data_IF_309042814326
#
_entry.id   IF_309042814326
#
_cell.length_a   1.000
_cell.length_b   1.000
_cell.length_c   1.000
_cell.angle_alpha   90.00
_cell.angle_beta   90.00
_cell.angle_gamma   90.00
#
_symmetry.space_group_name_H-M   'P 1'
#
loop_
_entity.id
_entity.type
_entity.pdbx_description
1 polymer ?
#
# COMPACT_ATOMS: atom_id res chain seq x y z
N UNK A 1 -15.65 -39.56 14.24
CA UNK A 1 -14.58 -38.85 12.90
C UNK A 1 -14.63 -37.78 13.12
N UNK A 2 -14.12 -36.23 13.73
CA UNK A 2 -14.75 -35.25 13.31
C UNK A 2 -13.39 -34.20 13.10
N UNK A 3 -13.19 -33.92 11.68
CA UNK A 3 -12.15 -33.79 11.28
C UNK A 3 -12.15 -31.52 11.38
N UNK A 4 -11.24 -31.51 12.07
CA UNK A 4 -11.34 -30.54 12.69
C UNK A 4 -10.66 -29.19 11.42
N UNK A 5 -10.96 -28.28 11.17
CA UNK A 5 -10.82 -27.66 9.79
C UNK A 5 -11.21 -25.57 10.39
N UNK A 6 -9.70 -25.44 11.25
CA UNK A 6 -9.23 -24.56 11.27
C UNK A 6 -7.67 -24.53 11.43
N UNK A 7 -7.32 -24.22 9.85
CA UNK A 7 -5.99 -24.35 10.09
C UNK A 7 -5.80 -22.35 9.91
N UNK A 8 -5.18 -22.24 11.04
CA UNK A 8 -5.38 -20.68 10.89
C UNK A 8 -4.71 -20.16 9.95
N UNK A 9 -4.76 -19.02 10.01
CA UNK A 9 -4.00 -18.12 8.85
C UNK A 9 -2.63 -17.27 8.68
N UNK A 10 -2.02 -18.67 9.17
CA UNK A 10 -0.39 -18.51 9.35
C UNK A 10 0.07 -18.16 8.34
N UNK A 11 -0.17 -18.62 6.72
CA UNK A 11 0.28 -18.00 5.45
C UNK A 11 -0.18 -16.36 5.22
N UNK A 12 -0.42 -15.99 5.99
CA UNK A 12 -1.04 -14.70 6.15
C UNK A 12 -0.54 -13.70 6.73
N UNK A 13 -0.02 -14.08 7.82
CA UNK A 13 0.77 -13.16 8.82
C UNK A 13 2.30 -13.56 8.42
N UNK A 14 2.92 -14.39 7.80
CA UNK A 14 3.82 -14.70 7.62
C UNK A 14 4.61 -13.84 6.13
N UNK A 15 2.92 -13.72 5.21
CA UNK A 15 3.58 -12.48 4.27
C UNK A 15 3.65 -11.42 4.63
N UNK A 16 2.41 -10.94 6.08
CA UNK A 16 2.79 -9.49 6.30
C UNK A 16 4.01 -9.51 6.99
N UNK A 17 4.52 -10.38 7.65
CA UNK A 17 6.37 -10.16 8.30
C UNK A 17 7.49 -10.24 7.08
N UNK A 18 7.01 -10.67 5.85
CA UNK A 18 7.82 -10.75 4.99
C UNK A 18 8.03 -8.66 3.91
N UNK A 19 6.62 -8.69 4.21
CA UNK A 19 6.48 -7.42 3.83
C UNK A 19 7.24 -6.59 4.78
N UNK A 20 7.20 -6.39 5.77
CA UNK A 20 8.04 -5.89 6.94
C UNK A 20 9.11 -5.52 6.57
N UNK A 21 9.76 -6.91 6.66
CA UNK A 21 11.35 -6.92 6.44
C UNK A 21 11.79 -6.70 5.09
N UNK A 22 11.16 -6.80 4.15
CA UNK A 22 11.30 -5.89 2.49
C UNK A 22 11.87 -4.57 2.77
N UNK A 23 10.36 -4.04 3.16
CA UNK A 23 10.39 -2.43 4.05
C UNK A 23 11.92 -1.89 4.90
N UNK A 24 12.17 -2.88 5.73
CA UNK A 24 13.32 -2.51 6.30
C UNK A 24 14.40 -2.64 5.67
N UNK A 25 14.73 -3.79 4.75
CA UNK A 25 15.90 -4.00 3.83
C UNK A 25 15.71 -2.89 2.73
N UNK A 26 15.11 -2.71 2.46
CA UNK A 26 14.86 -1.24 1.04
C UNK A 26 14.82 0.36 1.71
N UNK A 27 14.70 0.11 2.87
CA UNK A 27 15.06 1.72 3.18
C UNK A 27 16.71 1.45 4.06
N UNK A 28 17.19 0.64 3.91
CA UNK A 28 18.48 0.75 4.84
C UNK A 28 18.34 1.25 5.98
N UNK A 29 17.40 1.21 7.00
CA UNK A 29 17.23 2.02 8.22
C UNK A 29 16.23 0.81 9.28
N UNK A 30 16.66 0.67 10.33
CA UNK A 30 16.03 -0.42 11.28
C UNK A 30 14.82 0.64 11.74
N UNK A 31 14.59 1.79 11.86
CA UNK A 31 13.71 3.07 12.26
C UNK A 31 12.69 2.89 11.45
N UNK A 32 11.52 2.06 12.06
CA UNK A 32 10.05 2.32 11.01
C UNK A 32 9.47 3.54 10.54
N UNK A 33 9.92 4.32 11.20
CA UNK A 33 9.21 5.99 11.17
C UNK A 33 10.19 6.19 9.82
N UNK A 34 11.54 6.06 9.69
CA UNK A 34 13.13 6.40 8.31
C UNK A 34 12.23 6.95 7.34
N UNK A 35 11.30 6.25 6.62
CA UNK A 35 10.61 6.85 5.11
C UNK A 35 9.94 7.75 5.18
N UNK A 36 8.90 7.38 6.14
CA UNK A 36 7.98 8.84 6.62
C UNK A 36 8.71 10.57 7.14
N UNK A 37 9.95 10.11 8.12
CA UNK A 37 11.17 11.32 8.24
C UNK A 37 11.78 12.23 7.08
N UNK A 38 12.55 10.95 6.42
CA UNK A 38 12.51 11.37 4.92
C UNK A 38 11.91 12.37 3.76
N UNK A 39 10.54 11.62 3.95
CA UNK A 39 9.75 12.26 3.53
C UNK A 39 9.01 13.61 3.71
N UNK A 40 9.37 13.66 5.21
CA UNK A 40 8.81 15.12 5.80
C UNK A 40 10.12 15.72 5.68
N UNK A 41 11.14 15.44 5.45
CA UNK A 41 12.16 16.73 5.74
C UNK A 41 12.31 17.23 3.91
N UNK A 42 11.74 16.06 2.80
CA UNK A 42 11.83 16.45 1.41
C UNK A 42 10.66 17.42 1.48
N UNK A 43 9.53 17.82 2.44
CA UNK A 43 8.79 18.76 2.24
C UNK A 43 9.14 20.22 2.75
N UNK A 44 10.36 19.92 3.80
CA UNK A 44 10.83 21.09 4.66
C UNK A 44 11.45 21.73 3.50
N UNK A 45 12.68 21.20 2.80
CA UNK A 45 13.95 21.45 1.76
C UNK A 45 12.98 21.94 0.43
N UNK A 46 11.41 21.61 0.25
CA UNK A 46 10.65 22.11 -1.05
C UNK A 46 10.48 23.18 -0.87
N UNK A 47 9.91 23.44 0.71
CA UNK A 47 9.01 24.87 0.68
C UNK A 47 10.54 25.90 1.02
N UNK A 48 11.87 25.53 1.61
CA UNK A 48 12.91 26.74 1.89
C UNK A 48 13.25 26.85 0.60
N UNK A 49 13.32 26.22 -0.62
CA UNK A 49 13.81 26.03 -2.08
C UNK A 49 12.57 27.10 -3.00
N UNK A 50 11.35 27.59 -2.47
CA UNK A 50 10.23 28.17 -2.89
C UNK A 50 9.91 27.23 -4.05
N UNK A 51 10.43 25.56 -4.35
CA UNK A 51 10.43 24.97 -5.15
C UNK A 51 8.78 24.85 -5.63
N UNK A 52 8.15 24.28 -7.41
CA UNK A 52 7.50 23.46 -7.72
C UNK A 52 7.14 22.51 -7.35
N UNK A 53 8.46 21.60 -6.49
CA UNK A 53 7.98 20.22 -5.47
C UNK A 53 7.40 20.49 -4.60
N UNK A 54 7.15 21.45 -4.08
CA UNK A 54 6.08 21.47 -2.71
C UNK A 54 5.01 20.30 -2.99
N UNK A 55 3.94 20.48 -3.85
CA UNK A 55 2.84 19.88 -3.87
C UNK A 55 3.21 17.90 -3.58
N UNK A 56 4.01 17.57 -5.16
CA UNK A 56 4.93 16.46 -4.61
C UNK A 56 6.03 15.59 -3.90
N UNK A 57 6.18 16.70 -2.94
CA UNK A 57 6.66 16.54 -1.64
C UNK A 57 5.82 15.99 -0.29
N UNK A 58 4.65 16.70 -0.53
CA UNK A 58 4.00 16.59 0.56
C UNK A 58 2.77 15.15 -0.01
N UNK A 59 2.27 14.97 -1.13
CA UNK A 59 1.85 13.73 -1.47
C UNK A 59 2.82 12.69 -1.40
N UNK A 60 4.20 12.69 -1.58
CA UNK A 60 4.78 11.80 -1.22
C UNK A 60 5.13 11.46 0.13
N UNK A 61 4.79 12.50 1.37
CA UNK A 61 4.68 12.19 2.56
C UNK A 61 3.55 11.87 2.98
N UNK A 62 2.32 12.04 2.69
CA UNK A 62 1.48 11.45 2.75
C UNK A 62 1.07 10.19 2.50
N UNK A 63 1.40 9.71 1.34
CA UNK A 63 1.45 8.16 0.62
C UNK A 63 2.63 7.54 1.60
N UNK A 64 3.72 8.10 1.97
CA UNK A 64 4.53 6.99 3.17
C UNK A 64 3.92 6.98 4.83
N UNK A 65 3.30 7.87 5.06
CA UNK A 65 1.85 7.44 6.04
C UNK A 65 1.04 6.79 5.80
N UNK A 66 0.38 6.74 4.86
CA UNK A 66 -1.13 5.50 4.46
C UNK A 66 -0.07 4.85 3.99
N UNK A 67 1.38 4.05 3.88
CA UNK A 67 1.84 2.61 3.44
C UNK A 67 1.56 2.31 5.06
N UNK A 68 2.24 2.94 6.22
CA UNK A 68 1.73 2.48 7.58
C UNK A 68 0.40 2.22 7.76
N UNK A 69 -0.13 3.06 7.58
CA UNK A 69 -1.62 3.09 8.06
C UNK A 69 -2.69 1.70 7.09
N UNK A 70 -1.95 1.94 6.06
CA UNK A 70 -3.05 0.03 5.50
C UNK A 70 -2.32 -0.94 6.22
N UNK A 71 -0.82 -1.03 6.59
CA UNK A 71 -0.29 -2.45 6.81
C UNK A 71 -1.01 -2.37 8.22
N UNK A 72 -1.03 -1.89 9.21
CA UNK A 72 -1.91 -1.49 10.27
C UNK A 72 -3.59 -2.24 10.45
N UNK A 73 -4.41 -1.53 9.22
CA UNK A 73 -5.30 -1.96 8.92
C UNK A 73 -5.08 -3.77 8.49
N UNK A 74 -4.64 -3.83 7.59
CA UNK A 74 -4.10 -5.44 6.96
C UNK A 74 -4.39 -5.88 8.66
N UNK A 75 -3.58 -6.18 9.06
CA UNK A 75 -2.79 -7.16 10.37
C UNK A 75 -4.48 -6.25 11.01
N UNK A 76 -5.04 -5.64 11.94
CA UNK A 76 -6.44 -5.70 11.96
C UNK A 76 -7.54 -6.46 11.56
N UNK A 77 -8.05 -6.05 9.96
CA UNK A 77 -8.37 -6.84 9.75
C UNK A 77 -7.97 -8.72 9.73
N UNK A 78 -7.06 -9.06 9.62
CA UNK A 78 -6.04 -10.53 9.83
C UNK A 78 -7.25 -11.10 11.14
N UNK A 79 -6.37 -10.07 12.28
CA UNK A 79 -7.09 -10.40 13.80
C UNK A 79 -8.57 -10.71 14.30
N UNK A 80 -9.75 -9.18 13.21
CA UNK A 80 -10.98 -9.63 13.47
C UNK A 80 -11.58 -10.48 12.49
N UNK A 81 -11.16 -10.93 11.68
CA UNK A 81 -11.59 -11.61 10.91
C UNK A 81 -11.30 -13.70 11.73
N UNK A 82 -10.59 -13.36 12.49
CA UNK A 82 -10.23 -14.57 13.56
C UNK A 82 -10.95 -14.38 14.52
N UNK A 83 -11.97 -13.31 15.12
CA UNK A 83 -12.74 -13.01 16.75
C UNK A 83 -13.99 -11.88 16.04
N UNK A 84 -14.72 -11.92 14.91
CA UNK A 84 -15.58 -11.08 14.57
C UNK A 84 -16.92 -10.73 15.46
N UNK A 85 -16.89 -11.43 16.72
CA UNK A 85 -18.55 -11.20 17.48
C UNK A 85 -18.43 -10.10 18.52
N UNK A 86 -16.99 -9.09 18.79
CA UNK A 86 -16.97 -8.07 19.86
C UNK A 86 -16.54 -6.82 18.65
N UNK A 87 -17.56 -6.40 18.24
CA UNK A 87 -17.86 -5.16 17.18
C UNK A 87 -17.24 -4.06 18.22
N UNK A 88 -17.40 -4.53 19.46
CA UNK A 88 -16.86 -2.47 20.28
C UNK A 88 -15.93 -2.40 20.76
N UNK A 89 -15.32 -3.88 20.63
CA UNK A 89 -13.49 -3.78 21.45
C UNK A 89 -12.69 -3.79 19.78
N UNK A 90 -13.41 -3.96 18.79
CA UNK A 90 -13.01 -4.14 17.49
C UNK A 90 -13.00 -2.61 16.83
N UNK A 91 -13.66 -1.99 17.44
CA UNK A 91 -13.81 -0.53 17.13
C UNK A 91 -12.99 0.54 18.29
N UNK A 92 -12.82 0.01 19.44
CA UNK A 92 -11.50 0.81 20.15
C UNK A 92 -10.55 0.40 19.79
N UNK A 93 -9.91 -0.78 19.17
CA UNK A 93 -8.66 -1.04 18.69
C UNK A 93 -8.04 -0.47 17.27
N UNK A 94 -9.23 -0.38 16.38
CA UNK A 94 -9.27 -0.06 15.14
C UNK A 94 -9.00 1.62 15.58
N UNK A 95 -9.58 2.45 15.90
CA UNK A 95 -9.67 3.65 16.28
C UNK A 95 -8.21 4.06 17.24
N UNK A 96 -7.96 3.41 18.18
CA UNK A 96 -6.93 3.72 18.59
C UNK A 96 -5.16 3.55 17.39
N UNK A 97 -5.68 2.15 16.99
CA UNK A 97 -4.34 2.33 15.41
C UNK A 97 -4.39 3.57 14.75
N UNK A 98 -5.74 4.01 14.47
CA UNK A 98 -5.48 4.88 13.37
C UNK A 98 -5.79 6.39 14.04
N UNK A 99 -5.82 6.64 14.96
CA UNK A 99 -5.75 8.09 15.55
C UNK A 99 -3.80 8.61 15.04
N UNK A 100 -3.16 7.93 15.52
CA UNK A 100 -1.82 8.16 15.13
C UNK A 100 -1.40 8.78 13.41
N UNK A 101 -2.19 8.49 12.33
CA UNK A 101 -1.60 8.93 11.50
C UNK A 101 -2.73 9.67 11.08
N UNK A 102 -3.83 10.34 11.45
CA UNK A 102 -4.60 11.31 11.43
C UNK A 102 -3.43 12.43 12.30
N UNK A 103 -3.14 12.12 13.42
CA UNK A 103 -2.15 13.76 14.15
C UNK A 103 -0.92 13.64 13.07
N UNK A 104 -0.79 12.67 12.45
CA UNK A 104 0.50 13.19 11.89
C UNK A 104 0.50 13.98 10.15
N UNK A 105 -0.69 13.64 9.95
CA UNK A 105 -1.30 14.88 8.88
C UNK A 105 -1.67 16.12 9.30
N UNK A 106 -2.27 15.97 10.73
CA UNK A 106 -2.70 17.01 11.33
C UNK A 106 -1.15 18.44 11.38
N UNK A 107 -0.24 17.25 11.66
CA UNK A 107 1.49 18.09 12.11
C UNK A 107 1.45 18.72 10.56
N UNK A 108 1.62 17.87 9.82
CA UNK A 108 2.11 18.30 8.04
C UNK A 108 1.07 19.75 7.86
N UNK A 109 0.08 19.82 8.57
CA UNK A 109 -1.11 21.03 8.01
C UNK A 109 -0.54 22.00 8.97
N UNK A 110 0.25 21.72 10.37
CA UNK A 110 0.74 22.54 11.04
C UNK A 110 1.84 23.31 10.68
N UNK A 111 2.96 22.86 10.11
CA UNK A 111 4.31 22.61 9.27
C UNK A 111 4.13 23.93 8.01
N UNK A 112 3.15 23.58 7.21
CA UNK A 112 3.13 23.70 5.75
C UNK A 112 2.46 25.28 5.32
N UNK A 113 2.27 26.35 4.61
CA UNK A 113 1.42 27.01 4.42
C UNK A 113 0.01 26.81 3.92
N UNK A 114 -1.07 27.98 5.04
CA UNK A 114 -2.02 27.28 4.81
C UNK A 114 -3.14 27.42 3.25
N UNK A 115 -2.27 27.67 2.49
CA UNK A 115 -2.53 27.30 0.57
C UNK A 115 -3.14 26.32 0.43
N UNK A 116 -1.90 25.10 1.33
CA UNK A 116 -2.29 23.97 1.04
C UNK A 116 -3.14 22.70 2.00
N UNK A 117 -3.83 23.78 2.74
CA UNK A 117 -4.76 22.72 3.46
C UNK A 117 -6.15 22.16 2.74
N UNK A 118 -6.68 22.80 2.14
CA UNK A 118 -7.73 22.39 1.12
C UNK A 118 -6.81 21.33 0.73
N UNK A 119 -6.31 21.09 -0.02
CA UNK A 119 -5.49 19.87 -1.08
C UNK A 119 -4.98 19.17 -0.10
N UNK A 120 -4.17 18.89 1.01
CA UNK A 120 -4.14 17.85 1.80
C UNK A 120 -5.32 17.46 2.48
N UNK A 121 -5.99 18.27 3.27
CA UNK A 121 -7.33 17.28 3.27
C UNK A 121 -8.29 16.57 2.70
N UNK A 122 -8.40 17.15 1.71
CA UNK A 122 -9.08 15.93 -0.08
C UNK A 122 -7.93 15.29 -0.58
N UNK A 123 -6.82 15.37 -0.58
CA UNK A 123 -5.84 14.20 -0.79
C UNK A 123 -6.07 13.15 0.26
N UNK A 124 -5.66 13.30 1.71
CA UNK A 124 -6.11 12.72 2.73
C UNK A 124 -7.05 11.43 2.43
N UNK A 125 -8.20 12.16 2.45
CA UNK A 125 -9.97 11.68 2.39
C UNK A 125 -9.41 10.94 1.40
N UNK A 126 -9.03 10.94 0.28
CA UNK A 126 -9.12 10.56 -1.24
C UNK A 126 -8.50 9.33 -0.82
N UNK A 127 -7.13 9.44 -0.22
CA UNK A 127 -6.45 8.63 -0.06
C UNK A 127 -6.27 7.35 1.32
N UNK A 128 -6.83 7.53 1.47
CA UNK A 128 -7.97 6.66 2.85
C UNK A 128 -9.02 5.96 2.31
N UNK A 129 -9.66 6.64 1.65
CA UNK A 129 -10.76 5.35 1.12
C UNK A 129 -10.66 4.53 -0.19
N UNK A 130 -9.08 4.96 -1.02
CA UNK A 130 -8.85 4.10 -2.28
C UNK A 130 -8.14 3.36 -1.63
N UNK A 131 -7.80 3.53 -0.54
CA UNK A 131 -6.28 2.04 -0.02
C UNK A 131 -6.96 1.31 1.53
N UNK A 132 -8.11 1.60 1.59
CA UNK A 132 -8.94 0.94 2.57
C UNK A 132 -9.19 -0.79 2.54
N UNK A 133 -8.10 -1.71 3.32
CA UNK A 133 -7.75 -2.99 3.27
C UNK A 133 -9.39 -3.69 2.94
N UNK A 134 -9.75 -4.72 1.81
CA UNK A 134 -10.85 -5.69 1.85
C UNK A 134 -12.20 -4.72 1.31
N UNK A 135 -12.15 -3.53 1.01
CA UNK A 135 -13.31 -2.81 0.78
C UNK A 135 -13.02 -2.05 -0.51
N UNK A 136 -14.01 -1.98 -1.46
CA UNK A 136 -14.10 -1.43 -2.77
C UNK A 136 -14.55 0.28 -1.85
N UNK A 137 -13.86 1.49 -2.50
CA UNK A 137 -13.90 2.79 -2.46
C UNK A 137 -15.36 2.76 -2.51
N UNK A 138 -15.86 2.38 -3.39
CA UNK A 138 -17.67 2.57 -4.08
C UNK A 138 -18.32 2.36 -2.42
N UNK A 139 -17.80 1.69 -1.56
CA UNK A 139 -18.62 1.06 -0.64
C UNK A 139 -18.31 2.04 1.08
N UNK A 140 -17.43 2.99 0.74
CA UNK A 140 -16.74 3.62 1.77
C UNK A 140 -17.64 5.35 1.31
N UNK A 141 -17.93 5.76 2.43
CA UNK A 141 -18.94 6.73 2.69
C UNK A 141 -17.61 8.10 2.85
N UNK A 142 -17.64 9.12 2.03
CA UNK A 142 -16.47 10.23 1.88
C UNK A 142 -15.97 10.30 3.46
N UNK A 143 -16.53 10.10 4.73
CA UNK A 143 -16.03 10.35 6.71
C UNK A 143 -16.28 9.43 7.29
N UNK A 144 -15.85 8.00 6.80
CA UNK A 144 -15.64 7.04 7.47
C UNK A 144 -14.94 7.30 8.39
N UNK A 145 -16.00 6.62 9.98
CA UNK A 145 -14.64 6.45 11.21
C UNK A 145 -14.57 4.78 11.04
N UNK A 146 -13.79 4.82 12.70
CA UNK A 146 -13.75 3.23 12.60
C UNK A 146 -14.97 2.28 12.91
N UNK A 147 -15.84 3.13 13.76
CA UNK A 147 -17.09 2.44 13.70
C UNK A 147 -17.31 1.84 12.26
N UNK A 148 -17.99 2.80 11.42
CA UNK A 148 -18.04 2.25 10.17
C UNK A 148 -17.72 1.67 9.38
N UNK A 149 -16.40 1.48 9.28
CA UNK A 149 -15.29 0.06 9.02
C UNK A 149 -15.71 -0.55 9.86
N UNK A 150 -16.15 -0.70 11.00
CA UNK A 150 -15.82 -2.15 11.38
C UNK A 150 -17.35 -3.02 11.60
N UNK A 151 -18.07 -2.30 11.13
CA UNK A 151 -19.78 -2.43 10.77
C UNK A 151 -19.51 -2.91 9.50
N UNK A 152 -18.75 -2.12 8.55
CA UNK A 152 -18.52 -2.36 6.79
C UNK A 152 -18.03 -3.64 6.47
N UNK A 153 -17.00 -3.67 7.41
CA UNK A 153 -16.43 -5.31 7.80
C UNK A 153 -17.14 -6.51 8.52
N UNK A 154 -18.00 -6.46 8.87
CA UNK A 154 -18.78 -7.23 9.84
C UNK A 154 -19.99 -7.39 9.05
N UNK A 155 -20.26 -6.60 8.04
CA UNK A 155 -21.12 -7.17 6.86
C UNK A 155 -20.94 -7.78 5.94
N UNK A 156 -19.63 -7.35 5.48
CA UNK A 156 -19.39 -8.05 4.58
C UNK A 156 -19.01 -9.37 4.72
N UNK A 157 -18.12 -9.52 6.37
CA UNK A 157 -17.68 -11.01 6.58
C UNK A 157 -18.59 -12.11 6.70
N UNK A 158 -19.81 -11.53 7.45
CA UNK A 158 -21.11 -12.07 8.20
C UNK A 158 -22.10 -12.66 6.94
N UNK A 159 -22.71 -11.08 6.70
CA UNK A 159 -23.52 -11.60 5.28
C UNK A 159 -23.04 -11.99 4.05
N UNK A 160 -21.82 -12.01 3.85
CA UNK A 160 -21.44 -11.98 2.37
C UNK A 160 -21.33 -11.17 1.32
N UNK A 161 -22.00 -10.40 1.65
CA UNK A 161 -21.81 -9.13 0.86
C UNK A 161 -20.65 -8.48 -0.37
N UNK A 162 -20.98 -9.54 -1.62
CA UNK A 162 -19.58 -9.32 -2.10
C UNK A 162 -19.48 -8.34 -2.68
N UNK A 163 -20.49 -7.32 -3.24
CA UNK A 163 -20.61 -6.19 -3.95
C UNK A 163 -19.85 -5.16 -3.80
N UNK A 164 -18.99 -5.21 -2.40
CA UNK A 164 -17.93 -4.33 -1.79
C UNK A 164 -16.66 -5.62 -1.64
N UNK A 165 -16.35 -6.28 -2.01
CA UNK A 165 -15.12 -6.97 -1.82
C UNK A 165 -14.51 -6.82 -2.71
N UNK A 166 -13.40 -6.03 -3.04
CA UNK A 166 -12.83 -5.98 -4.37
C UNK A 166 -12.68 -7.60 -5.17
N UNK A 167 -12.72 -7.13 -6.16
CA UNK A 167 -12.52 -8.50 -6.87
C UNK A 167 -10.29 -8.81 -7.02
N UNK A 168 -10.24 -10.31 -6.38
CA UNK A 168 -8.51 -10.43 -6.45
C UNK A 168 -8.36 -10.80 -7.84
N UNK A 169 -7.59 -9.52 -8.41
CA UNK A 169 -6.96 -9.59 -9.11
C UNK A 169 -5.18 -10.49 -8.48
N UNK A 170 -5.41 -11.61 -9.34
CA UNK A 170 -4.02 -12.19 -9.25
C UNK A 170 -2.54 -11.41 -9.52
N UNK A 171 -2.32 -10.82 -8.14
CA UNK A 171 -0.74 -9.68 -8.62
C UNK A 171 0.68 -10.57 -9.46
N UNK A 172 0.26 -12.17 -9.48
CA UNK A 172 1.14 -13.08 -10.06
C UNK A 172 1.11 -12.54 -11.63
N UNK A 173 -0.43 -12.52 -12.39
CA UNK A 173 -0.41 -12.48 -13.50
C UNK A 173 0.98 -11.99 -14.47
N UNK A 174 1.15 -9.98 -13.42
CA UNK A 174 2.16 -9.52 -14.09
C UNK A 174 4.02 -9.99 -14.25
N UNK A 175 3.90 -11.14 -13.38
CA UNK A 175 5.21 -11.64 -12.59
C UNK A 175 5.26 -12.64 -14.42
N UNK A 176 4.38 -13.26 -14.20
CA UNK A 176 4.22 -14.51 -15.51
C UNK A 176 4.56 -13.64 -17.11
N UNK A 177 4.06 -12.40 -17.02
CA UNK A 177 4.33 -11.72 -18.68
C UNK A 177 5.64 -11.07 -18.36
N UNK A 178 6.32 -10.52 -17.37
CA UNK A 178 7.48 -9.67 -17.51
C UNK A 178 8.40 -11.81 -17.52
N UNK A 179 8.70 -12.36 -17.05
CA UNK A 179 9.38 -13.29 -16.80
C UNK A 179 9.27 -14.08 -18.51
N UNK A 180 7.91 -14.24 -19.39
CA UNK A 180 7.26 -14.13 -20.74
C UNK A 180 8.18 -13.83 -21.63
N UNK A 181 8.10 -12.27 -21.16
CA UNK A 181 8.96 -11.09 -22.17
C UNK A 181 10.76 -11.13 -21.90
N UNK A 182 11.28 -11.33 -20.63
CA UNK A 182 12.56 -11.72 -20.68
C UNK A 182 13.04 -13.04 -21.30
N UNK A 183 12.50 -14.04 -21.41
CA UNK A 183 12.57 -15.40 -21.80
C UNK A 183 12.89 -14.93 -23.55
N UNK A 184 11.48 -14.42 -24.18
CA UNK A 184 11.61 -13.64 -25.34
C UNK A 184 12.35 -13.33 -25.94
N UNK A 185 12.95 -12.07 -24.98
CA UNK A 185 14.44 -11.46 -25.44
C UNK A 185 15.39 -12.39 -25.87
N UNK A 186 15.79 -13.55 -24.48
CA UNK A 186 16.94 -14.12 -24.58
C UNK A 186 16.89 -14.72 -25.71
N UNK A 187 15.44 -15.58 -26.26
CA UNK A 187 15.81 -16.68 -27.10
C UNK A 187 15.74 -15.94 -28.85
N UNK A 188 15.15 -14.54 -29.07
CA UNK A 188 14.96 -14.09 -30.40
C UNK A 188 16.78 -13.14 -30.14
N UNK A 189 17.37 -12.35 -29.12
CA UNK A 189 18.55 -11.76 -29.25
C UNK A 189 19.87 -13.20 -29.68
N UNK A 190 19.67 -14.21 -29.13
CA UNK A 190 20.88 -15.26 -29.60
C UNK A 190 20.46 -16.26 -30.99
N UNK A 191 19.99 -15.38 -32.00
CA UNK A 191 19.89 -15.61 -33.37
C UNK A 191 20.15 -14.71 -34.01
N UNK A 192 20.77 -13.30 -34.32
CA UNK A 192 21.54 -12.18 -34.96
C UNK A 192 23.00 -12.14 -33.92
N UNK A 193 23.77 -13.51 -34.37
CA UNK A 193 24.90 -13.07 -35.53
C UNK A 193 25.58 -14.30 -36.31
N UNK A 194 24.88 -14.16 -37.40
CA UNK A 194 25.60 -14.82 -38.83
C UNK A 194 25.27 -14.83 -39.65
N UNK A 195 25.07 -13.02 -39.92
CA UNK A 195 25.02 -13.08 -41.34
C UNK A 195 25.66 -11.59 -41.46
N UNK A 196 26.79 -11.61 -40.64
CA UNK A 196 27.76 -9.78 -40.92
C UNK A 196 29.10 -10.56 -41.11
N UNK A 197 29.52 -11.80 -40.99
CA UNK A 197 31.13 -11.62 -41.29
C UNK A 197 31.20 -12.96 -42.52
N UNK A 198 30.97 -12.29 -43.94
CA UNK A 198 31.76 -13.01 -44.95
C UNK A 198 31.53 -12.73 -46.14
N UNK A 199 32.41 -11.41 -46.32
CA UNK A 199 32.62 -10.38 -47.27
C UNK A 199 34.01 -9.72 -47.38
N UNK A 200 34.78 -10.13 -47.33
CA UNK A 200 36.21 -9.45 -47.76
C UNK A 200 37.07 -10.42 -48.77
N UNK A 201 37.11 -9.93 -49.68
CA UNK A 201 37.58 -9.72 -51.08
C UNK A 201 38.91 -9.37 -50.72
N UNK A 202 39.96 -10.21 -51.03
CA UNK A 202 41.11 -9.41 -51.08
C UNK A 202 41.53 -10.05 -52.83
N UNK A 203 41.73 -8.77 -53.89
CA UNK A 203 42.47 -8.91 -55.35
C UNK A 203 44.03 -8.77 -54.40
N UNK A 204 45.15 -9.48 -55.06
CA UNK A 204 46.36 -9.20 -56.05
C UNK A 204 46.22 -10.20 -56.94
#
# INVERSE_FOLDING_TARGET
MQKDTSKPCGALEELVKEAEDIQRKLSESEDDEYRNDLALRLVHVAMEEKSTEVTPAIERYMKSINMDRVLVMEKFLIDYLSDADEEEKGVAELNASLVPFDLKVAQLKSVVPSGYHEFIESYWRDLKRSTTPGLMEACLPDNYNAEGLVKRYKLTIKQRETKCVPEGKNPFEVREYIAALIFCILFFCSFIPMFLIGGVKSED
#
